data_IF_147405091502
#
_entry.id   IF_147405091502
#
_cell.length_a   1.000
_cell.length_b   1.000
_cell.length_c   1.000
_cell.angle_alpha   90.00
_cell.angle_beta   90.00
_cell.angle_gamma   90.00
#
_symmetry.space_group_name_H-M   'P 1'
#
loop_
_entity.id
_entity.type
_entity.pdbx_description
1 polymer ?
#
# COMPACT_ATOMS: atom_id res chain seq x y z
N UNK A 1 22.40 -7.97 -5.12
CA UNK A 1 21.18 -8.65 -4.71
C UNK A 1 20.36 -7.26 -4.89
N UNK A 2 18.88 -7.90 -5.04
CA UNK A 2 17.62 -7.55 -5.16
C UNK A 2 17.12 -7.36 -3.78
N UNK A 3 16.57 -6.58 -3.02
CA UNK A 3 15.87 -6.89 -2.22
C UNK A 3 14.31 -6.60 -1.97
N UNK A 4 13.14 -7.59 -1.55
CA UNK A 4 11.57 -7.63 -1.85
C UNK A 4 11.70 -6.91 -0.23
N UNK A 5 10.86 -6.36 -0.04
CA UNK A 5 10.67 -5.76 1.70
C UNK A 5 8.91 -6.15 1.21
N UNK A 6 9.13 -6.85 2.40
CA UNK A 6 7.64 -6.53 2.85
C UNK A 6 7.05 -5.55 4.40
N UNK A 7 6.37 -4.49 3.82
CA UNK A 7 5.69 -3.53 5.15
C UNK A 7 4.40 -3.83 6.30
N UNK A 8 4.46 -4.07 7.42
CA UNK A 8 3.34 -4.70 7.69
C UNK A 8 3.11 -3.93 9.01
N UNK A 9 2.16 -3.86 9.96
CA UNK A 9 1.83 -4.13 11.24
C UNK A 9 1.53 -5.23 12.25
N UNK A 10 0.58 -5.52 12.83
CA UNK A 10 0.79 -6.18 13.78
C UNK A 10 0.34 -8.03 12.90
N UNK A 11 -0.18 -7.72 11.99
CA UNK A 11 -0.22 -8.93 10.96
C UNK A 11 0.88 -10.24 11.02
N UNK A 12 0.83 -11.34 11.16
CA UNK A 12 1.96 -12.52 12.02
C UNK A 12 1.67 -13.55 11.41
N UNK A 13 1.48 -14.10 10.16
CA UNK A 13 0.77 -15.41 9.29
C UNK A 13 1.37 -14.70 8.34
N UNK A 14 0.67 -14.06 7.12
CA UNK A 14 1.10 -13.53 5.82
C UNK A 14 2.41 -13.34 5.67
N UNK A 15 2.56 -12.02 6.25
CA UNK A 15 4.10 -11.73 5.78
C UNK A 15 5.52 -12.72 6.13
N UNK A 16 4.98 -13.29 7.39
CA UNK A 16 6.33 -14.28 7.58
C UNK A 16 6.10 -15.60 6.63
N UNK A 17 4.67 -16.01 6.39
CA UNK A 17 4.84 -16.85 5.00
C UNK A 17 5.50 -16.60 3.45
N UNK A 18 5.27 -15.47 3.58
CA UNK A 18 5.16 -14.66 2.29
C UNK A 18 7.36 -14.27 1.89
N UNK A 19 7.86 -13.73 3.23
CA UNK A 19 9.23 -14.36 3.24
C UNK A 19 10.19 -15.44 3.10
N UNK A 20 9.62 -16.21 3.54
CA UNK A 20 9.75 -17.75 3.66
C UNK A 20 9.53 -18.45 2.40
N UNK A 21 8.57 -17.75 1.53
CA UNK A 21 8.13 -18.55 0.73
C UNK A 21 8.82 -18.14 -0.85
N UNK A 22 9.62 -17.05 -0.83
CA UNK A 22 10.44 -16.07 -1.83
C UNK A 22 11.79 -16.74 -1.63
N UNK A 23 11.96 -16.37 -0.45
CA UNK A 23 13.59 -17.32 -0.31
C UNK A 23 13.93 -18.72 -0.61
N UNK A 24 12.46 -19.39 -0.06
CA UNK A 24 12.75 -21.01 -0.60
C UNK A 24 12.72 -21.37 -2.16
N UNK A 25 12.11 -20.39 -2.84
CA UNK A 25 12.71 -20.64 -4.41
C UNK A 25 14.03 -20.19 -4.50
N UNK A 26 15.07 -20.11 -3.58
CA UNK A 26 16.49 -19.57 -3.63
C UNK A 26 16.47 -19.20 -5.49
N UNK A 27 15.92 -18.31 -6.05
CA UNK A 27 16.41 -17.55 -7.03
C UNK A 27 17.83 -16.65 -6.46
N UNK A 28 18.59 -16.36 -7.86
CA UNK A 28 20.22 -15.88 -8.06
C UNK A 28 19.48 -14.60 -7.78
N UNK A 29 20.12 -13.90 -6.60
CA UNK A 29 20.68 -12.41 -5.95
C UNK A 29 19.27 -11.63 -5.22
N UNK A 30 18.07 -12.87 -5.28
CA UNK A 30 16.93 -12.15 -4.55
C UNK A 30 16.52 -12.39 -3.26
N UNK A 31 16.15 -11.65 -3.10
CA UNK A 31 16.11 -12.00 -1.03
C UNK A 31 14.69 -11.28 -1.10
N UNK A 32 13.93 -11.66 -0.14
CA UNK A 32 13.11 -10.78 0.79
C UNK A 32 13.20 -11.38 2.09
N UNK A 33 12.94 -9.85 2.27
CA UNK A 33 12.49 -9.41 3.81
C UNK A 33 11.75 -8.68 4.71
N UNK A 34 11.46 -8.37 5.78
CA UNK A 34 10.61 -7.58 6.62
C UNK A 34 11.66 -6.08 6.21
N UNK A 35 10.82 -5.13 5.91
CA UNK A 35 11.26 -3.97 5.49
C UNK A 35 11.44 -3.14 7.21
N UNK A 36 12.98 -2.19 7.28
CA UNK A 36 13.38 -2.01 8.19
C UNK A 36 13.34 -0.46 7.75
N UNK A 37 12.91 0.31 8.61
CA UNK A 37 12.88 1.72 8.54
C UNK A 37 13.37 2.75 10.19
N UNK A 38 14.94 3.16 9.91
CA UNK A 38 15.47 3.93 11.06
C UNK A 38 14.69 5.12 10.44
N UNK A 39 14.81 5.93 9.55
CA UNK A 39 14.22 7.39 9.46
C UNK A 39 14.24 7.45 7.79
N UNK A 40 13.36 8.51 7.06
CA UNK A 40 13.23 8.63 5.91
C UNK A 40 13.54 10.43 5.75
N UNK A 41 14.35 10.22 4.59
CA UNK A 41 15.01 11.27 4.20
C UNK A 41 14.43 11.77 2.65
N UNK A 42 13.66 13.02 2.49
CA UNK A 42 12.95 13.68 1.37
C UNK A 42 14.29 13.21 0.05
N UNK A 43 13.60 12.34 -0.44
CA UNK A 43 14.55 12.36 -1.92
C UNK A 43 15.38 11.30 -2.43
N UNK A 44 16.01 10.16 -0.94
CA UNK A 44 16.69 9.74 -0.97
C UNK A 44 15.74 7.98 -1.16
N UNK A 45 16.73 7.54 -1.88
CA UNK A 45 16.67 6.32 -2.35
C UNK A 45 16.52 5.03 -1.36
N UNK A 46 15.54 3.96 -1.55
CA UNK A 46 15.56 2.99 -0.46
C UNK A 46 16.70 1.48 -0.98
N UNK A 47 16.65 0.67 -0.38
CA UNK A 47 17.68 -0.33 -0.65
C UNK A 47 17.02 -1.48 -1.42
N UNK A 48 15.50 -1.08 -1.33
CA UNK A 48 14.84 -2.42 -1.80
C UNK A 48 14.57 -2.21 -3.24
N UNK A 49 14.10 -3.24 -3.71
CA UNK A 49 13.57 -3.01 -5.52
C UNK A 49 12.56 -3.34 -5.16
N UNK A 50 11.58 -3.59 -4.70
CA UNK A 50 10.25 -3.71 -4.46
C UNK A 50 9.83 -3.77 -2.70
N UNK A 51 8.69 -3.23 -2.34
CA UNK A 51 8.15 -2.62 -1.24
C UNK A 51 6.69 -3.33 -1.73
N UNK A 52 6.69 -4.11 -0.97
CA UNK A 52 4.52 -5.01 -0.47
C UNK A 52 4.19 -4.14 0.75
N UNK A 53 3.09 -3.32 0.49
CA UNK A 53 2.45 -2.46 1.37
C UNK A 53 1.74 -3.01 2.13
N UNK A 54 1.54 -3.36 3.39
CA UNK A 54 0.22 -4.23 3.97
C UNK A 54 -0.34 -3.57 5.55
N UNK A 55 0.04 -2.12 5.12
CA UNK A 55 -0.31 -1.19 6.44
C UNK A 55 -0.39 0.58 6.06
N UNK A 56 -0.17 0.56 5.15
CA UNK A 56 -0.11 2.25 5.12
C UNK A 56 -1.42 3.09 4.93
N UNK A 57 -2.29 2.07 4.73
CA UNK A 57 -3.69 2.31 4.93
C UNK A 57 -4.37 3.22 6.14
N UNK A 58 -3.85 2.46 6.73
CA UNK A 58 -4.08 2.90 8.35
C UNK A 58 -3.29 4.06 9.01
N UNK A 59 -1.82 4.20 8.26
CA UNK A 59 -1.06 4.82 9.13
C UNK A 59 -0.15 5.72 8.14
N UNK A 60 -0.50 7.57 8.46
CA UNK A 60 0.19 8.27 7.56
C UNK A 60 1.26 8.71 7.34
N UNK A 61 2.58 8.09 8.00
CA UNK A 61 3.65 7.73 7.98
C UNK A 61 4.46 6.86 7.25
N UNK A 62 3.64 5.76 7.23
CA UNK A 62 4.10 4.79 6.20
C UNK A 62 3.36 5.13 4.90
N UNK A 63 2.80 5.69 4.60
CA UNK A 63 2.04 6.26 3.23
C UNK A 63 3.18 7.61 2.77
N UNK A 64 3.47 8.10 3.40
CA UNK A 64 4.52 9.13 2.97
C UNK A 64 5.49 8.57 2.87
N UNK A 65 6.10 7.51 3.75
CA UNK A 65 7.33 6.39 3.58
C UNK A 65 7.30 6.49 1.68
N UNK A 66 6.05 5.34 1.93
CA UNK A 66 6.37 4.68 0.36
C UNK A 66 6.33 5.80 -0.66
N UNK A 67 5.31 7.10 -1.03
CA UNK A 67 5.33 7.62 -1.57
C UNK A 67 6.89 7.91 -2.21
N UNK A 68 7.46 8.55 -0.82
CA UNK A 68 8.77 8.69 -1.34
C UNK A 68 9.59 7.54 -2.01
N UNK A 69 9.74 6.35 -1.64
CA UNK A 69 10.48 5.17 -2.19
C UNK A 69 9.69 4.94 -3.62
N UNK A 70 8.83 4.94 -3.78
CA UNK A 70 7.89 4.71 -5.18
C UNK A 70 8.61 6.22 -6.23
N UNK A 71 8.72 7.39 -4.98
CA UNK A 71 9.24 8.33 -6.27
C UNK A 71 10.92 8.32 -6.31
N UNK A 72 11.74 7.52 -6.18
CA UNK A 72 12.76 7.47 -5.90
C UNK A 72 13.12 6.02 -6.60
N UNK A 73 12.27 5.38 -7.64
CA UNK A 73 12.21 4.13 -8.78
C UNK A 73 12.30 3.06 -8.08
N UNK A 74 11.61 2.77 -6.50
CA UNK A 74 11.33 1.45 -6.11
C UNK A 74 9.77 1.14 -6.02
N UNK A 75 9.73 0.05 -6.61
CA UNK A 75 7.99 -0.74 -7.15
C UNK A 75 7.56 -0.64 -5.84
N UNK A 76 6.72 -0.46 -5.51
CA UNK A 76 5.58 -0.51 -5.09
C UNK A 76 4.43 -0.99 -5.02
N UNK A 77 3.99 -2.05 -4.19
CA UNK A 77 2.48 -3.17 -4.46
C UNK A 77 2.10 -3.17 -2.91
N UNK A 78 0.84 -2.19 -3.15
CA UNK A 78 0.12 -1.41 -4.53
C UNK A 78 0.58 -0.34 -4.58
N UNK A 79 0.49 0.08 -5.21
CA UNK A 79 0.85 1.60 -5.79
C UNK A 79 0.40 2.49 -4.97
N UNK A 80 0.95 3.35 -4.28
CA UNK A 80 0.83 3.98 -2.63
C UNK A 80 0.41 5.66 -3.24
N UNK A 81 0.22 5.53 -4.97
CA UNK A 81 -0.61 7.16 -5.40
C UNK A 81 -1.94 6.56 -5.59
N UNK A 82 -2.11 5.10 -5.49
CA UNK A 82 -3.56 5.02 -6.06
C UNK A 82 -4.44 4.59 -4.64
N UNK A 83 -3.71 4.54 -3.60
CA UNK A 83 -4.32 4.32 -2.67
C UNK A 83 -5.48 5.30 -2.13
N UNK A 84 -4.93 6.51 -2.03
CA UNK A 84 -5.79 8.07 -1.98
C UNK A 84 -6.97 8.14 -2.99
N UNK A 85 -6.98 7.12 -3.55
CA UNK A 85 -8.26 7.00 -4.55
C UNK A 85 -9.73 6.03 -4.19
N UNK A 86 -9.28 5.25 -3.02
CA UNK A 86 -10.32 3.92 -2.57
C UNK A 86 -11.52 4.95 -2.14
N UNK A 87 -12.52 4.99 -3.04
CA UNK A 87 -14.24 5.51 -2.32
C UNK A 87 -14.92 4.24 -2.73
N UNK A 88 -15.09 4.07 -1.82
CA UNK A 88 -16.73 3.16 -1.55
C UNK A 88 -17.68 3.13 -2.57
N UNK A 89 -18.06 4.37 -2.57
CA UNK A 89 -18.97 4.76 -3.36
C UNK A 89 -18.73 4.91 -4.93
N UNK A 90 -17.37 5.40 -5.40
CA UNK A 90 -17.27 5.35 -6.68
C UNK A 90 -17.25 3.83 -6.80
N UNK A 91 -16.53 2.81 -6.36
CA UNK A 91 -15.80 1.47 -6.59
C UNK A 91 -16.90 0.93 -6.58
N UNK A 92 -18.40 0.71 -6.65
CA UNK A 92 -19.64 0.24 -6.33
C UNK A 92 -20.24 0.59 -7.80
N UNK A 93 -20.24 2.27 -7.95
CA UNK A 93 -20.71 2.72 -9.14
C UNK A 93 -19.81 2.15 -10.14
N UNK A 94 -18.39 2.61 -10.47
CA UNK A 94 -17.96 1.33 -11.87
C UNK A 94 -17.63 0.46 -11.46
N UNK A 95 -17.82 -0.65 -10.45
CA UNK A 95 -18.36 -2.17 -10.61
C UNK A 95 -20.03 -1.83 -11.11
N UNK A 96 -20.69 -1.43 -10.87
CA UNK A 96 -21.90 -1.46 -11.49
C UNK A 96 -21.89 -1.18 -13.27
N UNK A 97 -21.10 -0.08 -13.76
CA UNK A 97 -21.00 0.43 -14.82
C UNK A 97 -20.53 -0.97 -15.39
N UNK A 98 -19.12 -1.60 -15.04
CA UNK A 98 -18.68 -2.55 -15.51
C UNK A 98 -19.88 -4.09 -15.70
N UNK A 99 -20.96 -3.72 -15.20
CA UNK A 99 -21.65 -5.15 -15.49
C UNK A 99 -21.53 -6.01 -14.00
N UNK A 100 -20.93 -5.54 -13.09
CA UNK A 100 -20.42 -6.44 -11.78
C UNK A 100 -21.84 -6.04 -11.06
N UNK A 101 -22.61 -6.75 -10.54
CA UNK A 101 -23.62 -7.02 -9.53
C UNK A 101 -22.87 -6.25 -8.13
N UNK A 102 -23.70 -5.25 -7.82
CA UNK A 102 -23.22 -4.89 -6.40
C UNK A 102 -24.95 -4.40 -5.90
N UNK A 103 -24.71 -4.07 -4.19
CA UNK A 103 -25.42 -4.02 -3.28
C UNK A 103 -26.16 -2.73 -4.25
N UNK A 104 -27.65 -2.47 -3.71
CA UNK A 104 -28.47 -1.40 -3.65
C UNK A 104 -27.66 -0.28 -3.28
N UNK A 105 -26.99 0.90 -3.32
CA UNK A 105 -26.48 2.37 -2.75
C UNK A 105 -26.43 3.22 -2.80
N UNK A 106 -26.73 4.58 -1.69
CA UNK A 106 -26.93 5.45 -2.19
C UNK A 106 -25.52 6.27 -1.45
N UNK A 107 -25.26 7.59 -1.86
CA UNK A 107 -24.38 8.16 -1.01
C UNK A 107 -25.08 10.04 -0.76
N UNK A 108 -24.92 10.06 0.53
CA UNK A 108 -26.47 11.08 1.39
C UNK A 108 -25.28 12.34 1.81
N UNK A 109 -25.89 13.62 1.32
CA UNK A 109 -24.83 14.60 2.01
C UNK A 109 -24.64 14.42 3.74
N UNK A 110 -23.62 15.66 4.33
CA UNK A 110 -23.95 15.63 6.01
C UNK A 110 -25.53 16.32 6.02
N UNK A 111 -25.70 15.82 7.26
CA UNK A 111 -26.57 16.53 7.86
C UNK A 111 -26.40 17.80 8.23
N UNK A 112 -24.90 17.92 8.60
CA UNK A 112 -24.19 19.00 9.21
C UNK A 112 -22.92 19.30 8.62
N UNK A 113 -22.62 21.45 8.60
CA UNK A 113 -21.92 21.87 7.91
C UNK A 113 -20.46 20.51 8.18
N UNK A 114 -19.33 20.02 7.09
CA UNK A 114 -18.61 19.54 7.77
C UNK A 114 -17.18 20.51 8.47
N UNK A 115 -16.58 20.38 9.78
CA UNK A 115 -15.94 21.14 10.10
C UNK A 115 -14.43 21.69 9.32
N UNK A 116 -13.88 22.73 9.24
CA UNK A 116 -12.53 23.36 8.23
C UNK A 116 -12.82 23.21 7.01
N UNK A 117 -14.41 23.53 6.82
CA UNK A 117 -15.38 24.30 5.33
C UNK A 117 -15.61 25.24 5.26
N UNK A 118 -14.81 26.46 5.50
CA UNK A 118 -15.35 27.80 5.60
C UNK A 118 -15.00 28.53 4.93
#
# INVERSE_FOLDING_TARGET
MKKIGILFGRENTFPHAFVERVNSKNEDGIIAEFVRIDKVVQGVCEEYAVIIDRISQDIPFYRAYLKNAASAGVAVINNPFWWSADDKFFNNALALMAGVKVPRTVLLPSQERPDDTN
#
